data_IF_120871548437
#
_entry.id   IF_120871548437
#
_cell.length_a   1.000
_cell.length_b   1.000
_cell.length_c   1.000
_cell.angle_alpha   90.00
_cell.angle_beta   90.00
_cell.angle_gamma   90.00
#
_symmetry.space_group_name_H-M   'P 1'
#
loop_
_entity.id
_entity.type
_entity.pdbx_description
1 polymer ?
#
# COMPACT_ATOMS: atom_id res chain seq x y z
N UNK A 1 12.16 -19.86 -9.72
CA UNK A 1 11.09 -18.82 -9.02
C UNK A 1 11.34 -18.96 -7.37
N UNK A 2 10.48 -20.28 -7.00
CA UNK A 2 10.81 -20.63 -5.37
C UNK A 2 11.60 -19.86 -4.75
N UNK A 3 13.25 -20.49 -5.29
CA UNK A 3 14.32 -20.24 -4.40
C UNK A 3 14.68 -18.97 -4.24
N UNK A 4 13.90 -18.05 -5.43
CA UNK A 4 14.62 -16.87 -4.76
C UNK A 4 13.43 -16.37 -3.62
N UNK A 5 12.96 -17.11 -2.56
CA UNK A 5 12.35 -16.74 -1.53
C UNK A 5 12.25 -17.56 -0.51
N UNK A 6 12.61 -16.81 0.60
CA UNK A 6 12.22 -17.56 2.15
C UNK A 6 11.47 -18.58 2.76
N UNK A 7 10.76 -19.19 1.67
CA UNK A 7 9.53 -19.74 1.89
C UNK A 7 10.56 -21.24 2.18
N UNK A 8 9.80 -22.11 4.12
CA UNK A 8 10.11 -23.51 4.02
C UNK A 8 10.05 -24.29 2.78
N UNK A 9 11.22 -24.95 2.16
CA UNK A 9 11.47 -25.85 0.83
C UNK A 9 10.38 -27.00 1.02
N UNK A 10 9.97 -27.66 2.64
CA UNK A 10 9.30 -28.73 2.40
C UNK A 10 7.68 -28.66 2.67
N UNK A 11 7.10 -27.05 2.80
CA UNK A 11 5.83 -26.46 2.78
C UNK A 11 5.31 -26.07 1.57
N UNK A 12 4.51 -26.45 0.60
CA UNK A 12 3.86 -26.03 -0.16
C UNK A 12 2.97 -24.69 -0.02
N UNK A 13 3.17 -23.53 0.12
CA UNK A 13 2.54 -22.42 0.15
C UNK A 13 1.85 -21.87 -1.12
N UNK A 14 0.54 -22.01 -0.48
CA UNK A 14 -0.59 -21.89 -1.78
C UNK A 14 -1.23 -20.23 -1.42
N UNK A 15 -0.99 -19.53 -0.52
CA UNK A 15 -1.66 -18.26 0.38
C UNK A 15 -0.83 -16.72 -0.21
N UNK A 16 -0.81 -16.73 -1.79
CA UNK A 16 0.40 -15.37 -2.24
C UNK A 16 -0.87 -14.69 -2.21
N UNK A 17 -1.84 -15.26 -2.77
CA UNK A 17 -3.13 -13.75 -2.48
C UNK A 17 -3.14 -13.01 -1.23
N UNK A 18 -3.24 -13.67 0.08
CA UNK A 18 -3.48 -13.15 1.23
C UNK A 18 -2.52 -12.91 1.92
N UNK A 19 -0.82 -13.47 1.91
CA UNK A 19 0.10 -12.88 3.07
C UNK A 19 1.24 -13.49 2.07
N UNK A 20 1.65 -13.21 0.85
CA UNK A 20 3.19 -12.86 -0.14
C UNK A 20 4.18 -13.12 0.66
N UNK A 21 5.17 -14.12 0.55
CA UNK A 21 6.54 -14.26 0.93
C UNK A 21 7.19 -12.82 0.26
N UNK A 22 8.71 -11.66 0.86
CA UNK A 22 9.13 -11.43 -0.22
C UNK A 22 10.24 -11.85 -0.73
N UNK A 23 10.79 -11.44 -2.09
CA UNK A 23 11.77 -12.37 -2.43
C UNK A 23 12.87 -11.78 -1.70
N UNK A 24 14.17 -12.85 -1.76
CA UNK A 24 15.11 -12.46 -0.23
C UNK A 24 15.87 -11.08 -0.93
N UNK A 25 16.15 -10.98 -2.07
CA UNK A 25 16.95 -9.85 -2.37
C UNK A 25 15.83 -8.77 -1.76
N UNK A 26 14.89 -8.37 -1.91
CA UNK A 26 14.05 -7.13 -1.68
C UNK A 26 14.40 -7.30 0.25
N UNK A 27 13.72 -8.45 0.56
CA UNK A 27 13.83 -8.82 2.38
C UNK A 27 15.59 -8.44 2.50
N UNK A 28 16.48 -8.71 2.10
CA UNK A 28 17.87 -8.07 2.05
C UNK A 28 17.63 -6.50 2.19
N UNK A 29 17.35 -5.88 1.19
CA UNK A 29 17.16 -4.52 0.74
C UNK A 29 16.37 -3.81 1.96
N UNK A 30 15.57 -4.54 2.51
CA UNK A 30 14.52 -3.89 3.59
C UNK A 30 15.65 -4.04 5.18
N UNK A 31 15.40 -5.09 5.23
CA UNK A 31 16.68 -4.99 6.19
C UNK A 31 17.81 -4.26 6.31
N UNK A 32 18.87 -3.99 5.52
CA UNK A 32 19.12 -2.72 5.09
C UNK A 32 19.09 -1.80 5.78
N UNK A 33 17.81 -1.15 4.64
CA UNK A 33 17.45 0.16 5.11
C UNK A 33 17.21 0.48 6.56
N UNK A 34 16.37 -0.47 7.59
CA UNK A 34 16.47 -0.66 8.98
C UNK A 34 18.06 -0.43 9.57
N UNK A 35 19.13 -1.31 9.05
CA UNK A 35 19.92 -1.25 9.75
C UNK A 35 20.52 0.63 9.42
N UNK A 36 20.45 0.89 8.60
CA UNK A 36 20.79 2.13 7.84
C UNK A 36 19.88 3.02 9.16
N UNK A 37 19.16 2.98 9.20
CA UNK A 37 18.22 3.90 9.97
C UNK A 37 18.59 4.17 11.45
N UNK A 38 18.80 2.90 12.02
CA UNK A 38 19.59 2.55 13.25
C UNK A 38 20.64 3.74 13.74
N UNK A 39 21.39 3.07 12.16
CA UNK A 39 22.80 3.51 12.41
C UNK A 39 22.95 5.13 12.74
N UNK A 40 22.12 5.93 12.06
CA UNK A 40 22.03 7.44 12.22
C UNK A 40 20.25 8.00 11.59
N UNK A 41 19.61 8.14 12.56
CA UNK A 41 18.22 8.19 12.04
C UNK A 41 18.02 9.88 11.72
N UNK A 42 18.92 10.98 11.72
CA UNK A 42 18.82 12.19 11.24
C UNK A 42 19.19 12.11 10.39
N UNK A 43 20.39 11.78 10.13
CA UNK A 43 20.91 11.55 8.23
C UNK A 43 19.83 10.90 7.94
N UNK A 44 19.29 9.74 7.83
CA UNK A 44 18.33 8.87 7.19
C UNK A 44 17.35 9.54 7.21
N UNK A 45 16.59 10.31 7.88
CA UNK A 45 15.13 10.70 7.68
C UNK A 45 15.65 11.84 7.06
N UNK A 46 16.38 12.91 7.45
CA UNK A 46 16.46 14.48 7.09
C UNK A 46 17.23 14.22 5.86
N UNK A 47 17.56 13.63 5.23
CA UNK A 47 19.19 13.84 4.01
C UNK A 47 18.34 12.72 3.08
N UNK A 48 18.65 11.52 3.44
CA UNK A 48 18.39 10.20 2.87
C UNK A 48 16.93 9.66 2.29
N UNK A 49 16.26 10.22 3.24
CA UNK A 49 15.02 9.37 2.72
C UNK A 49 14.34 9.91 1.53
N UNK A 50 14.30 11.45 1.15
CA UNK A 50 13.68 12.00 -0.03
C UNK A 50 13.79 11.16 -1.39
N UNK A 51 15.62 10.92 -0.90
CA UNK A 51 16.44 10.62 -2.35
C UNK A 51 16.12 9.04 -2.57
N UNK A 52 16.22 8.49 -1.44
CA UNK A 52 15.06 6.83 -1.74
C UNK A 52 14.00 6.73 -2.14
N UNK A 53 13.29 7.78 -1.67
CA UNK A 53 11.53 7.83 -1.87
C UNK A 53 11.30 8.30 -3.49
N UNK A 54 12.24 9.16 -4.23
CA UNK A 54 12.60 9.48 -5.24
C UNK A 54 12.91 8.30 -6.61
N UNK A 55 13.98 7.38 -6.25
CA UNK A 55 14.08 6.32 -6.46
C UNK A 55 13.58 5.26 -6.88
N UNK A 56 12.64 4.97 -5.41
CA UNK A 56 11.23 4.36 -5.51
C UNK A 56 10.02 4.82 -6.48
N UNK A 57 9.99 5.92 -6.26
CA UNK A 57 8.68 6.60 -7.08
C UNK A 57 8.82 6.57 -8.48
N UNK A 58 10.32 6.90 -9.33
CA UNK A 58 10.62 6.27 -10.50
C UNK A 58 10.79 5.58 -10.69
N UNK A 59 11.35 4.53 -10.06
CA UNK A 59 10.93 2.80 -10.83
C UNK A 59 9.58 2.39 -11.07
N UNK A 60 8.69 3.11 -10.07
CA UNK A 60 7.39 1.76 -10.18
C UNK A 60 6.62 3.20 -10.63
N UNK A 61 6.56 4.24 -11.06
CA UNK A 61 6.10 5.21 -12.41
C UNK A 61 6.65 4.73 -13.66
N UNK A 62 7.86 4.66 -13.88
CA UNK A 62 8.31 3.83 -15.19
C UNK A 62 7.62 2.47 -15.22
N UNK A 63 7.23 1.56 -14.30
CA UNK A 63 6.79 0.34 -14.78
C UNK A 63 5.40 0.25 -14.65
N UNK A 64 4.65 1.53 -14.18
CA UNK A 64 2.82 1.45 -14.53
C UNK A 64 2.73 2.59 -15.78
N UNK A 65 3.89 3.30 -16.20
CA UNK A 65 3.46 3.90 -16.95
C UNK A 65 2.37 5.43 -16.47
N UNK A 66 3.06 5.86 -15.79
CA UNK A 66 2.53 7.20 -15.19
C UNK A 66 3.82 8.35 -14.78
N UNK A 67 3.17 9.27 -14.27
CA UNK A 67 4.10 9.94 -13.60
C UNK A 67 4.31 9.80 -12.21
N UNK A 68 5.09 10.60 -11.77
CA UNK A 68 5.74 10.20 -10.15
C UNK A 68 4.83 11.00 -9.49
N UNK A 69 4.07 11.98 -9.86
CA UNK A 69 3.15 12.87 -8.96
C UNK A 69 1.28 12.10 -9.31
N UNK A 70 1.38 11.16 -10.28
CA UNK A 70 -0.23 10.42 -10.20
C UNK A 70 -0.25 9.84 -9.44
N UNK A 71 0.54 8.83 -8.10
CA UNK A 71 0.17 8.00 -7.19
C UNK A 71 1.10 8.44 -5.87
N UNK A 72 0.76 7.56 -4.91
CA UNK A 72 1.43 7.93 -3.90
C UNK A 72 1.74 6.18 -2.80
N UNK A 73 2.81 6.43 -2.04
CA UNK A 73 2.84 4.91 -1.67
C UNK A 73 1.69 5.22 -0.27
N UNK A 74 1.11 3.89 0.11
CA UNK A 74 0.34 3.63 1.05
C UNK A 74 0.58 2.16 1.83
N UNK A 75 0.62 1.87 3.34
CA UNK A 75 0.95 1.09 3.80
C UNK A 75 -0.32 -0.58 3.38
N UNK A 76 -1.15 0.08 2.99
CA UNK A 76 -2.23 -1.42 2.38
C UNK A 76 -3.24 -0.45 1.69
N UNK A 77 -4.02 -1.15 0.95
CA UNK A 77 -5.19 -0.92 0.29
C UNK A 77 -6.50 -0.22 1.36
N UNK A 78 -6.75 -0.31 2.14
CA UNK A 78 -7.64 -0.22 3.41
C UNK A 78 -7.06 1.58 3.64
N UNK A 79 -6.00 1.46 4.10
CA UNK A 79 -5.82 2.64 3.96
C UNK A 79 -5.54 3.88 2.89
N UNK A 80 -5.06 3.36 1.79
CA UNK A 80 -5.51 4.34 0.71
C UNK A 80 -6.82 4.54 0.57
N UNK A 81 -8.03 3.68 0.04
CA UNK A 81 -9.16 4.00 0.06
C UNK A 81 -9.57 5.10 1.22
N UNK A 82 -9.49 4.64 2.67
CA UNK A 82 -9.95 5.36 3.38
C UNK A 82 -9.66 6.74 3.48
N UNK A 83 -8.23 7.39 3.14
CA UNK A 83 -7.35 8.85 2.83
C UNK A 83 -8.48 9.15 1.73
N UNK A 84 -8.68 8.24 0.33
CA UNK A 84 -9.51 8.58 -0.34
C UNK A 84 -10.97 9.13 0.40
N UNK A 85 -11.64 8.28 0.73
CA UNK A 85 -12.98 8.96 1.43
C UNK A 85 -12.97 9.99 2.13
N UNK A 86 -11.78 9.92 2.67
CA UNK A 86 -11.65 11.63 3.71
C UNK A 86 -11.52 12.85 3.13
N UNK A 87 -11.12 13.06 1.94
CA UNK A 87 -11.06 14.45 1.19
C UNK A 87 -12.05 14.25 0.11
N UNK A 88 -13.08 13.37 -0.14
CA UNK A 88 -14.80 13.45 -0.38
C UNK A 88 -15.39 14.24 0.44
N UNK A 89 -16.42 15.44 0.10
CA UNK A 89 -17.32 16.12 0.87
C UNK A 89 -18.58 15.34 0.20
N UNK A 90 -18.84 14.20 0.70
CA UNK A 90 -20.29 13.40 0.81
C UNK A 90 -21.97 13.91 1.63
N UNK A 91 -22.59 13.99 0.51
CA UNK A 91 -23.51 14.81 1.27
C UNK A 91 -25.08 13.54 0.96
N UNK A 92 -25.72 14.04 1.37
CA UNK A 92 -27.32 13.14 1.58
C UNK A 92 -28.03 12.59 0.10
N UNK A 93 -27.61 13.41 -0.54
CA UNK A 93 -28.11 13.32 -2.21
C UNK A 93 -27.09 12.52 -3.06
N UNK A 94 -25.46 12.01 -2.14
CA UNK A 94 -24.14 10.92 -2.81
C UNK A 94 -24.91 9.93 -2.74
N UNK A 95 -24.66 9.05 -3.92
CA UNK A 95 -24.51 7.38 -3.80
C UNK A 95 -23.06 6.86 -4.19
N UNK A 96 -22.91 5.55 -3.55
CA UNK A 96 -21.77 4.82 -3.65
C UNK A 96 -22.03 3.71 -4.52
N UNK A 97 -21.54 3.18 -5.59
CA UNK A 97 -22.27 2.36 -6.29
C UNK A 97 -20.58 1.41 -6.63
N UNK A 98 -21.20 0.04 -6.09
CA UNK A 98 -20.28 -1.20 -6.31
C UNK A 98 -20.37 -2.36 -6.65
N UNK A 99 -19.88 -3.15 -7.14
CA UNK A 99 -19.54 -4.72 -7.34
C UNK A 99 -20.79 -5.72 -5.83
N UNK A 100 -21.19 -6.70 -6.30
CA UNK A 100 -20.86 -8.06 -5.43
C UNK A 100 -20.04 -8.47 -4.67
N UNK A 101 -18.99 -8.41 -5.46
CA UNK A 101 -17.35 -8.93 -5.25
C UNK A 101 -16.59 -7.81 -4.31
N UNK A 102 -17.18 -7.21 -3.65
CA UNK A 102 -16.17 -5.86 -2.66
C UNK A 102 -15.47 -7.16 -1.54
N UNK A 103 -14.32 -6.39 -1.50
CA UNK A 103 -13.56 -6.72 -0.48
C UNK A 103 -13.92 -5.99 1.27
N UNK A 104 -14.60 -7.20 1.73
CA UNK A 104 -14.98 -6.33 2.84
C UNK A 104 -14.82 -5.19 3.74
N UNK A 105 -13.38 -5.14 3.81
CA UNK A 105 -12.96 -3.95 4.79
C UNK A 105 -13.53 -2.50 3.77
N UNK A 106 -13.85 -2.39 2.81
CA UNK A 106 -14.24 -1.71 1.48
C UNK A 106 -15.70 -1.36 1.90
N UNK A 107 -16.24 -2.40 1.79
CA UNK A 107 -17.72 -2.79 2.55
C UNK A 107 -17.65 -1.75 3.48
N UNK A 108 -17.14 -2.24 4.83
CA UNK A 108 -16.89 -1.26 6.11
C UNK A 108 -16.98 0.01 6.32
N UNK A 109 -16.20 0.36 5.15
CA UNK A 109 -15.62 2.14 4.93
C UNK A 109 -17.16 2.38 4.36
N UNK A 110 -17.51 2.13 3.16
CA UNK A 110 -18.78 2.41 2.30
C UNK A 110 -19.78 3.31 3.72
N UNK A 111 -19.89 2.01 4.34
CA UNK A 111 -21.04 2.27 5.47
C UNK A 111 -20.78 3.01 6.72
N UNK A 112 -19.35 3.31 6.73
CA UNK A 112 -19.17 4.07 7.80
C UNK A 112 -19.51 5.78 7.43
N UNK A 113 -18.99 5.64 5.83
CA UNK A 113 -19.41 7.29 5.87
C UNK A 113 -20.50 7.53 5.06
N UNK A 114 -21.11 6.78 4.47
CA UNK A 114 -22.89 7.08 4.36
C UNK A 114 -23.32 7.03 5.92
N UNK A 115 -23.02 6.61 6.53
CA UNK A 115 -23.56 6.32 7.95
C UNK A 115 -23.38 8.12 8.88
N UNK A 116 -22.54 8.58 7.77
CA UNK A 116 -21.80 9.79 8.89
C UNK A 116 -22.65 11.10 7.50
N UNK A 117 -22.60 10.93 6.52
CA UNK A 117 -22.66 12.25 5.57
C UNK A 117 -24.35 12.13 4.92
N UNK A 118 -25.00 10.95 5.67
CA UNK A 118 -26.62 10.60 5.32
C UNK A 118 -26.37 10.15 3.45
N UNK A 119 -25.44 10.09 3.19
CA UNK A 119 -24.99 9.15 1.58
C UNK A 119 -25.71 8.27 1.44
N UNK A 120 -26.08 7.66 0.34
CA UNK A 120 -26.51 6.24 0.33
C UNK A 120 -25.43 5.06 -0.53
N UNK A 121 -25.42 4.24 0.20
CA UNK A 121 -24.18 2.13 -0.26
C UNK A 121 -25.18 1.82 0.22
#
# INVERSE_FOLDING_TARGET
MKEKFLLLPERVFLNHGSFGACPKSVFESYQNFQRELELDPVEFIQIKFAKYLTESKTALASYINCRTEDFIFTPNPTVAINTVMRSLNLSEDDEILTTNHEYGAMDRTWHFFCKRSGAKY
#
